data_IF_173460934962
#
_entry.id   IF_173460934962
#
_cell.length_a   1.000
_cell.length_b   1.000
_cell.length_c   1.000
_cell.angle_alpha   90.00
_cell.angle_beta   90.00
_cell.angle_gamma   90.00
#
_symmetry.space_group_name_H-M   'P 1'
#
loop_
_entity.id
_entity.type
_entity.pdbx_description
1 polymer ?
#
# COMPACT_ATOMS: atom_id res chain seq x y z
N UNK A 1 5.80 -2.71 -13.74
CA UNK A 1 4.47 -3.18 -13.41
C UNK A 1 3.46 -2.94 -12.22
N UNK A 2 3.70 -1.65 -11.84
CA UNK A 2 2.71 -0.65 -10.65
C UNK A 2 2.02 -0.13 -11.23
N UNK A 3 0.77 -0.71 -11.60
CA UNK A 3 -0.68 -0.48 -12.22
C UNK A 3 -1.11 0.48 -10.90
N UNK A 4 -1.09 1.98 -10.72
CA UNK A 4 -1.68 2.77 -9.95
C UNK A 4 -2.84 3.74 -10.92
N UNK A 5 -3.83 3.82 -10.17
CA UNK A 5 -4.72 4.94 -10.30
C UNK A 5 -4.45 5.76 -10.26
N UNK A 6 -4.33 6.69 -11.35
CA UNK A 6 -3.82 8.36 -10.90
C UNK A 6 -5.27 9.35 -10.35
N UNK A 7 -5.57 10.03 -9.56
CA UNK A 7 -6.01 10.74 -9.22
C UNK A 7 -5.48 11.92 -9.71
N UNK A 8 -6.22 13.27 -10.91
CA UNK A 8 -5.81 14.34 -11.11
C UNK A 8 -6.21 14.74 -9.96
N UNK A 9 -4.98 16.15 -9.43
CA UNK A 9 -5.39 17.19 -8.07
C UNK A 9 -4.74 18.36 -8.50
N UNK A 10 -5.53 19.57 -9.02
CA UNK A 10 -4.79 20.27 -9.06
C UNK A 10 -4.97 21.67 -8.26
N UNK A 11 -3.33 22.09 -7.74
CA UNK A 11 -2.94 23.10 -6.85
C UNK A 11 -3.01 24.32 -7.45
N UNK A 12 -3.92 25.55 -6.92
CA UNK A 12 -3.51 26.60 -7.74
C UNK A 12 -2.69 27.31 -7.71
N UNK A 13 -1.62 27.54 -8.36
CA UNK A 13 -0.58 28.18 -7.58
C UNK A 13 -0.63 30.08 -7.55
N UNK A 14 -0.38 30.32 -6.37
CA UNK A 14 -0.14 31.83 -6.21
C UNK A 14 1.22 31.77 -6.74
N UNK A 15 1.09 33.00 -8.17
CA UNK A 15 1.57 33.66 -9.11
C UNK A 15 2.17 35.18 -8.34
N UNK A 16 1.96 35.67 -7.69
CA UNK A 16 2.45 37.29 -7.17
C UNK A 16 3.43 37.87 -8.33
N UNK A 17 3.09 37.98 -9.45
CA UNK A 17 4.03 38.30 -10.78
C UNK A 17 3.18 38.38 -12.03
N UNK A 18 2.97 40.07 -12.54
CA UNK A 18 3.29 40.15 -13.92
C UNK A 18 2.02 39.70 -14.69
N UNK A 19 0.80 39.86 -14.49
CA UNK A 19 -0.69 39.46 -15.68
C UNK A 19 -0.54 38.10 -16.27
N UNK A 20 0.16 36.94 -15.77
CA UNK A 20 -0.10 35.69 -16.50
C UNK A 20 0.01 35.00 -15.50
N UNK A 21 -1.64 34.31 -15.54
CA UNK A 21 -1.78 33.63 -14.45
C UNK A 21 -1.72 32.00 -15.59
N UNK A 22 -0.63 31.24 -14.79
CA UNK A 22 0.08 30.22 -15.37
C UNK A 22 -1.03 29.68 -14.64
N UNK A 23 -1.80 27.88 -15.48
CA UNK A 23 -2.70 27.32 -15.38
C UNK A 23 -1.81 26.27 -14.11
N UNK A 24 -2.48 26.16 -12.96
CA UNK A 24 -2.15 25.64 -11.79
C UNK A 24 -1.84 23.77 -12.09
N UNK A 25 -0.78 23.84 -11.73
CA UNK A 25 0.43 22.55 -11.44
C UNK A 25 -0.57 21.27 -11.49
N UNK A 26 -1.01 20.83 -12.77
CA UNK A 26 -1.38 19.74 -12.64
C UNK A 26 -0.80 18.06 -12.11
N UNK A 27 -1.36 18.13 -10.40
CA UNK A 27 -0.35 16.66 -10.32
C UNK A 27 -1.57 16.13 -10.05
N UNK A 28 -1.03 14.89 -9.54
CA UNK A 28 -1.20 13.53 -9.48
C UNK A 28 -1.44 13.07 -7.96
N UNK A 29 -2.54 12.18 -7.31
CA UNK A 29 -2.14 11.50 -6.40
C UNK A 29 -1.84 9.84 -7.00
N UNK A 30 -0.80 9.12 -6.65
CA UNK A 30 -0.70 7.88 -7.43
C UNK A 30 -1.34 7.00 -5.93
N UNK A 31 -2.43 6.10 -6.41
CA UNK A 31 -3.22 4.82 -5.98
C UNK A 31 -2.68 4.50 -6.04
N UNK A 32 -1.61 3.06 -5.46
CA UNK A 32 -1.48 1.78 -6.18
C UNK A 32 -2.63 0.79 -6.07
N UNK A 33 -2.42 0.17 -6.98
CA UNK A 33 -3.57 -1.63 -6.92
C UNK A 33 -3.24 -2.27 -5.91
N UNK A 34 -2.15 -2.69 -5.56
CA UNK A 34 -1.03 -2.99 -4.42
C UNK A 34 -0.18 -2.20 -3.31
N UNK A 35 -1.28 -1.43 -2.71
CA UNK A 35 -0.82 -0.70 -1.62
C UNK A 35 0.01 -1.30 -0.53
N UNK A 36 -0.57 -2.39 -0.23
CA UNK A 36 -0.42 -3.20 0.79
C UNK A 36 0.56 -4.41 1.35
N UNK A 37 1.56 -4.91 -0.52
CA UNK A 37 2.55 -5.32 -0.79
C UNK A 37 2.54 -6.72 0.05
N UNK A 38 3.14 -7.26 0.96
CA UNK A 38 2.58 -8.33 1.35
C UNK A 38 2.25 -8.89 2.41
N UNK A 39 2.06 -7.72 3.15
CA UNK A 39 1.59 -7.67 4.60
C UNK A 39 0.30 -8.20 5.28
N UNK A 40 -0.99 -8.05 4.29
CA UNK A 40 -2.09 -8.96 4.28
C UNK A 40 -1.89 -10.46 3.95
N UNK A 41 -1.18 -11.04 3.81
CA UNK A 41 -0.55 -12.06 3.29
C UNK A 41 -0.33 -13.01 4.65
N UNK A 42 0.71 -12.19 5.57
CA UNK A 42 1.96 -12.66 6.46
C UNK A 42 0.83 -12.45 7.82
N UNK A 43 -0.62 -11.15 7.86
CA UNK A 43 -1.56 -11.14 8.99
C UNK A 43 -2.72 -12.47 8.46
N UNK A 44 -2.89 -12.78 7.63
CA UNK A 44 -4.21 -14.10 7.17
C UNK A 44 -2.89 -15.22 7.73
N UNK A 45 -1.71 -15.14 7.55
CA UNK A 45 -0.87 -16.68 8.27
C UNK A 45 -0.75 -16.93 9.46
N UNK A 46 -0.15 -15.64 9.98
CA UNK A 46 -0.44 -15.57 11.86
C UNK A 46 -1.20 -16.12 12.24
N UNK A 47 -2.81 -15.73 11.88
CA UNK A 47 -3.81 -16.30 12.68
C UNK A 47 -4.57 -17.88 12.55
N UNK A 48 -3.92 -18.17 10.84
CA UNK A 48 -3.94 -19.68 10.65
C UNK A 48 -2.95 -20.46 11.48
N UNK A 49 -2.11 -20.24 12.00
CA UNK A 49 -0.95 -21.30 12.60
C UNK A 49 -1.57 -21.06 14.11
N UNK A 50 -1.52 -20.03 14.57
CA UNK A 50 -1.79 -19.93 15.97
C UNK A 50 -2.77 -21.08 16.44
N UNK A 51 -4.11 -21.13 16.04
CA UNK A 51 -4.76 -22.33 16.23
C UNK A 51 -3.96 -23.50 16.22
N UNK A 52 -3.43 -24.42 15.38
CA UNK A 52 -2.85 -25.15 14.68
C UNK A 52 -2.08 -25.46 15.29
N UNK A 53 -0.96 -24.46 16.07
CA UNK A 53 0.21 -24.47 16.81
C UNK A 53 -0.10 -24.96 18.28
N UNK A 54 -1.22 -24.47 18.62
CA UNK A 54 -2.39 -24.73 20.39
C UNK A 54 -2.46 -26.03 20.15
N UNK A 55 -3.47 -26.71 18.95
CA UNK A 55 -3.93 -27.86 19.15
C UNK A 55 -2.24 -29.10 19.04
N UNK A 56 -1.49 -28.48 18.57
CA UNK A 56 -0.87 -29.41 18.46
C UNK A 56 0.20 -29.56 19.94
N UNK A 57 0.42 -28.81 20.47
CA UNK A 57 0.60 -28.68 22.35
C UNK A 57 -0.08 -29.25 23.07
N UNK A 58 -1.63 -29.02 23.13
CA UNK A 58 -2.18 -29.53 23.85
C UNK A 58 -3.50 -30.64 24.13
N UNK A 59 -3.30 -31.71 22.77
CA UNK A 59 -3.79 -32.95 22.09
C UNK A 59 -5.40 -33.08 22.12
N UNK A 60 -5.92 -32.34 22.64
CA UNK A 60 -7.21 -32.35 22.60
C UNK A 60 -7.94 -32.31 21.26
N UNK A 61 -9.31 -33.56 21.82
CA UNK A 61 -9.97 -34.00 20.14
C UNK A 61 -10.59 -33.15 19.87
N UNK A 62 -11.40 -31.80 20.45
CA UNK A 62 -12.16 -31.01 19.57
C UNK A 62 -11.10 -29.42 19.52
N UNK A 63 -9.63 -29.61 20.15
CA UNK A 63 -8.51 -28.89 19.29
C UNK A 63 -8.07 -29.56 18.18
N UNK A 64 -7.89 -30.71 17.99
CA UNK A 64 -7.53 -31.40 16.33
C UNK A 64 -8.59 -31.50 15.54
N UNK A 65 -9.88 -31.86 15.69
CA UNK A 65 -10.79 -31.15 14.87
C UNK A 65 -10.97 -29.97 14.50
N UNK A 66 -10.54 -29.14 14.94
CA UNK A 66 -10.45 -27.67 14.93
C UNK A 66 -9.57 -27.69 13.74
N UNK A 67 -8.18 -27.72 14.41
CA UNK A 67 -7.07 -27.71 13.28
C UNK A 67 -6.99 -28.61 11.82
N UNK A 68 -7.72 -29.48 12.36
CA UNK A 68 -8.09 -30.39 10.89
C UNK A 68 -8.21 -29.76 9.99
N UNK A 69 -9.22 -28.50 10.07
CA UNK A 69 -9.87 -27.72 8.92
C UNK A 69 -8.78 -27.06 8.38
N UNK A 70 -7.99 -26.44 9.59
CA UNK A 70 -6.51 -25.53 8.93
C UNK A 70 -5.35 -26.10 8.41
N UNK A 71 -5.39 -27.85 7.91
CA UNK A 71 -4.29 -28.52 7.09
C UNK A 71 -4.41 -27.38 6.10
N UNK A 72 -3.31 -27.83 5.67
CA UNK A 72 -3.11 -26.94 3.89
C UNK A 72 -2.85 -28.12 3.40
N UNK A 73 -3.81 -27.68 1.93
CA UNK A 73 -3.76 -28.61 0.73
C UNK A 73 -5.50 -29.20 0.92
N UNK A 74 -6.32 -29.34 2.01
CA UNK A 74 -7.79 -29.18 1.74
C UNK A 74 -8.68 -27.75 1.13
N UNK A 75 -9.56 -27.88 0.46
CA UNK A 75 -10.61 -26.76 -0.44
C UNK A 75 -10.64 -25.95 0.83
N UNK A 76 -11.15 -26.33 1.95
CA UNK A 76 -11.85 -25.51 2.96
C UNK A 76 -10.14 -24.71 3.55
N UNK A 77 -9.23 -24.98 3.92
CA UNK A 77 -8.41 -23.94 4.32
C UNK A 77 -8.19 -23.15 3.12
N UNK A 78 -7.59 -23.39 1.31
CA UNK A 78 -7.79 -22.22 0.34
C UNK A 78 -8.55 -21.11 0.69
N UNK A 79 -10.28 -22.01 0.87
CA UNK A 79 -11.14 -20.91 1.06
C UNK A 79 -11.30 -19.77 1.80
N UNK A 80 -10.86 -20.19 3.05
CA UNK A 80 -10.80 -19.28 4.37
C UNK A 80 -9.37 -18.55 4.10
N UNK A 81 -8.24 -19.36 3.60
CA UNK A 81 -6.80 -18.90 3.71
C UNK A 81 -7.02 -17.22 2.73
N UNK A 82 -7.79 -17.49 0.99
CA UNK A 82 -8.01 -16.45 0.72
C UNK A 82 -9.26 -15.37 1.12
N UNK A 83 -10.43 -15.40 1.78
CA UNK A 83 -11.04 -14.98 2.47
C UNK A 83 -10.24 -13.84 3.42
N UNK A 84 -9.45 -14.43 4.51
CA UNK A 84 -8.64 -13.63 5.25
C UNK A 84 -7.83 -12.71 4.26
N UNK A 85 -7.08 -13.33 3.09
CA UNK A 85 -6.53 -12.25 2.51
C UNK A 85 -7.47 -11.17 2.20
N UNK A 86 -8.34 -11.54 1.64
CA UNK A 86 -9.23 -10.25 0.86
C UNK A 86 -9.35 -9.33 2.48
N UNK A 87 -9.89 -9.99 3.35
CA UNK A 87 -10.07 -9.23 4.21
C UNK A 87 -9.27 -8.42 5.04
N UNK A 88 -8.15 -8.96 5.35
CA UNK A 88 -6.85 -8.15 5.66
C UNK A 88 -6.16 -6.77 4.66
N UNK A 89 -6.50 -7.55 3.61
CA UNK A 89 -5.85 -6.23 2.28
C UNK A 89 -7.40 -5.13 2.19
N UNK A 90 -8.15 -5.30 2.97
CA UNK A 90 -9.20 -4.05 2.99
C UNK A 90 -8.85 -2.98 4.09
N UNK A 91 -8.46 -4.22 5.43
CA UNK A 91 -8.65 -3.75 6.77
C UNK A 91 -6.95 -2.92 6.27
N UNK A 92 -5.94 -3.51 5.92
CA UNK A 92 -4.61 -2.86 6.03
C UNK A 92 -4.16 -1.30 5.29
N UNK A 93 -5.48 -1.47 3.88
CA UNK A 93 -5.53 -0.22 2.59
C UNK A 93 -6.28 0.47 3.72
N UNK A 94 -7.50 0.57 4.48
CA UNK A 94 -8.20 1.59 5.33
C UNK A 94 -7.23 1.97 6.40
N UNK A 95 -6.23 1.41 6.66
CA UNK A 95 -5.26 1.59 8.13
C UNK A 95 -4.22 2.87 7.59
N UNK A 96 -3.69 2.54 6.93
CA UNK A 96 -2.59 3.13 5.81
C UNK A 96 -3.05 4.50 5.46
N UNK A 97 -4.18 4.64 4.36
CA UNK A 97 -4.86 5.31 3.36
C UNK A 97 -6.13 5.89 4.29
N UNK A 98 -5.89 6.75 5.46
CA UNK A 98 -7.02 7.49 5.86
C UNK A 98 -7.08 8.54 4.95
N UNK A 99 -8.97 8.46 3.99
CA UNK A 99 -9.15 8.96 3.19
C UNK A 99 -9.76 10.48 4.05
N UNK A 100 -9.85 10.62 5.22
CA UNK A 100 -10.25 11.68 5.97
C UNK A 100 -9.00 12.96 6.22
N UNK A 101 -8.07 12.26 6.20
CA UNK A 101 -6.37 12.64 6.51
C UNK A 101 -5.91 13.15 4.95
N UNK A 102 -6.17 12.28 4.91
CA UNK A 102 -5.45 12.54 3.24
C UNK A 102 -6.64 14.24 2.30
N UNK A 103 -7.94 13.97 2.34
CA UNK A 103 -8.89 15.06 2.13
C UNK A 103 -8.53 16.50 2.71
N UNK A 104 -8.11 16.62 4.37
CA UNK A 104 -7.60 17.55 5.09
C UNK A 104 -6.12 17.90 4.53
N UNK A 105 -5.40 17.31 4.56
CA UNK A 105 -4.31 17.69 3.64
C UNK A 105 -4.50 18.02 2.63
N UNK A 106 -4.82 17.90 1.88
CA UNK A 106 -4.87 18.09 0.53
C UNK A 106 -5.69 19.98 0.46
N UNK A 107 -7.10 19.73 1.29
CA UNK A 107 -7.55 20.90 1.60
C UNK A 107 -6.47 22.16 2.22
N UNK A 108 -5.73 21.94 3.18
CA UNK A 108 -4.80 22.49 3.86
C UNK A 108 -3.79 22.57 2.52
N UNK A 109 -3.04 22.29 1.60
CA UNK A 109 -2.16 22.66 0.80
C UNK A 109 -2.93 23.00 -0.37
N UNK A 110 -4.50 23.64 -0.08
CA UNK A 110 -5.06 24.48 -1.15
C UNK A 110 -5.58 23.49 -2.35
N UNK A 111 -4.81 22.37 -2.54
CA UNK A 111 -5.23 21.56 -3.59
C UNK A 111 -7.05 21.09 -3.60
N UNK A 112 -7.31 20.67 -5.02
CA UNK A 112 -8.84 20.08 -5.00
C UNK A 112 -9.09 19.15 -6.03
N UNK A 113 -9.57 18.36 -5.99
CA UNK A 113 -9.95 17.24 -7.07
C UNK A 113 -11.28 17.78 -7.63
N UNK A 114 -10.99 18.49 -9.10
CA UNK A 114 -12.14 18.83 -9.69
C UNK A 114 -12.95 17.92 -10.23
N UNK A 115 -14.10 18.73 -9.63
CA UNK A 115 -15.50 17.88 -9.73
C UNK A 115 -16.02 17.53 -8.18
N UNK A 116 -15.61 17.67 -7.37
CA UNK A 116 -15.46 17.15 -5.92
C UNK A 116 -15.32 18.79 -5.08
N UNK A 117 -16.55 18.28 -3.99
CA UNK A 117 -15.99 19.61 -3.50
C UNK A 117 -14.77 19.13 -2.31
N UNK A 118 -14.05 20.37 -1.60
CA UNK A 118 -13.08 19.92 -0.70
C UNK A 118 -13.93 19.42 0.58
N UNK A 119 -13.12 18.30 1.54
CA UNK A 119 -13.27 18.09 2.78
C UNK A 119 -13.85 16.79 2.79
N UNK A 120 -15.42 16.57 3.39
CA UNK A 120 -15.60 15.41 3.15
C UNK A 120 -16.43 14.42 2.29
N UNK A 121 -16.55 15.27 1.09
CA UNK A 121 -17.27 14.37 -0.34
C UNK A 121 -15.62 13.98 -1.12
N UNK A 122 -14.49 15.09 -0.52
CA UNK A 122 -13.22 14.15 -1.19
C UNK A 122 -12.89 13.45 -0.71
N UNK A 123 -13.12 12.88 0.82
CA UNK A 123 -12.90 11.58 1.70
C UNK A 123 -13.73 10.52 0.78
N UNK A 124 -15.07 10.80 0.83
CA UNK A 124 -15.70 9.73 0.33
C UNK A 124 -15.35 9.42 -1.12
N UNK A 125 -14.83 10.20 -2.01
CA UNK A 125 -14.69 10.14 -3.56
C UNK A 125 -13.20 9.25 -3.30
N UNK A 126 -12.50 9.34 -2.25
CA UNK A 126 -10.82 8.66 -2.00
C UNK A 126 -11.36 7.59 -1.82
N UNK A 127 -12.14 7.03 -0.72
CA UNK A 127 -12.84 5.96 -0.02
C UNK A 127 -13.69 5.29 -0.89
N UNK A 128 -14.24 5.30 -1.54
CA UNK A 128 -15.50 4.65 -2.92
C UNK A 128 -13.94 4.28 -4.15
N UNK A 129 -13.08 4.98 -4.39
CA UNK A 129 -11.79 4.75 -5.29
C UNK A 129 -11.08 3.60 -4.97
N UNK A 130 -10.66 3.91 -3.28
CA UNK A 130 -9.98 2.72 -2.70
C UNK A 130 -10.85 1.73 -2.81
N UNK A 131 -11.67 1.39 -2.52
CA UNK A 131 -12.54 0.35 -2.27
C UNK A 131 -12.86 -0.74 -3.64
N UNK A 132 -12.80 0.38 -5.16
CA UNK A 132 -12.90 -0.26 -6.17
C UNK A 132 -11.44 -0.97 -6.56
N UNK A 133 -10.32 -0.34 -6.21
CA UNK A 133 -9.13 -0.85 -6.42
C UNK A 133 -8.67 -2.15 -5.69
N UNK A 134 -8.76 -2.13 -4.26
CA UNK A 134 -8.35 -3.06 -3.62
C UNK A 134 -9.65 -4.46 -3.59
N UNK A 135 -10.46 -4.27 -3.85
CA UNK A 135 -11.33 -5.66 -4.63
C UNK A 135 -10.56 -6.32 -5.38
N UNK A 136 -9.97 -6.16 -6.86
CA UNK A 136 -9.75 -7.02 -7.36
C UNK A 136 -7.81 -7.27 -7.35
N UNK A 137 -7.52 -5.81 -6.36
CA UNK A 137 -5.90 -6.11 -6.10
C UNK A 137 -5.59 -7.30 -4.86
N UNK A 138 -7.00 -7.53 -3.79
CA UNK A 138 -6.96 -8.49 -2.61
C UNK A 138 -6.90 -10.34 -3.42
N UNK A 139 -8.27 -9.74 -4.62
CA UNK A 139 -8.82 -11.11 -5.42
C UNK A 139 -7.00 -11.72 -5.98
N UNK A 140 -6.28 -10.76 -6.68
CA UNK A 140 -5.03 -11.43 -7.28
C UNK A 140 -4.14 -11.43 -6.70
N UNK A 141 -4.28 -10.86 -5.22
CA UNK A 141 -3.02 -11.61 -3.95
C UNK A 141 -3.64 -12.86 -3.59
N UNK A 142 -4.59 -13.27 -3.46
CA UNK A 142 -5.48 -14.46 -2.96
C UNK A 142 -5.15 -15.50 -3.64
N UNK A 143 -5.03 -15.59 -5.38
CA UNK A 143 -5.09 -16.03 -6.08
C UNK A 143 -3.60 -16.32 -6.49
N UNK A 144 -2.75 -15.45 -6.53
CA UNK A 144 -1.08 -15.68 -5.76
C UNK A 144 -0.75 -16.71 -4.76
N UNK A 145 -1.11 -16.18 -4.08
CA UNK A 145 -1.04 -16.96 -2.79
C UNK A 145 -1.52 -18.52 -2.80
N UNK A 146 -2.37 -18.82 -3.48
CA UNK A 146 -3.25 -19.94 -3.32
C UNK A 146 -2.25 -20.89 -4.28
N UNK A 147 -2.04 -20.11 -5.77
CA UNK A 147 -1.45 -21.10 -6.41
C UNK A 147 -0.26 -21.78 -5.88
N UNK A 148 0.58 -21.72 -5.15
CA UNK A 148 1.21 -22.60 -5.10
C UNK A 148 1.09 -23.70 -4.08
N UNK A 149 -0.08 -23.52 -3.45
CA UNK A 149 -0.48 -24.85 -2.51
C UNK A 149 -1.13 -25.30 -3.52
N UNK A 150 -1.83 -25.44 -4.55
CA UNK A 150 -2.68 -26.15 -4.84
C UNK A 150 -1.19 -26.98 -5.92
N UNK A 151 -0.31 -26.19 -6.10
CA UNK A 151 0.62 -27.19 -7.30
C UNK A 151 1.72 -27.94 -6.40
N UNK A 152 2.00 -28.13 -5.39
CA UNK A 152 2.21 -28.66 -4.08
C UNK A 152 1.41 -30.04 -3.94
N UNK A 153 0.23 -29.74 -4.10
CA UNK A 153 -1.00 -30.46 -4.18
C UNK A 153 -0.74 -31.83 -5.14
N UNK A 154 -0.60 -31.35 -6.51
CA UNK A 154 -0.64 -31.25 -7.27
C UNK A 154 0.63 -32.21 -7.75
N UNK A 155 1.86 -32.31 -7.61
CA UNK A 155 3.16 -32.70 -7.26
C UNK A 155 3.59 -33.73 -6.49
N UNK A 156 2.28 -33.68 -5.20
CA UNK A 156 3.22 -34.81 -3.93
C UNK A 156 4.02 -34.33 -3.54
N UNK A 157 4.64 -33.04 -3.66
CA UNK A 157 5.57 -32.38 -3.08
C UNK A 157 4.65 -31.78 -1.32
N UNK A 158 4.90 -32.00 -0.52
CA UNK A 158 4.81 -31.30 0.57
C UNK A 158 5.60 -29.88 1.19
N UNK A 159 5.34 -29.15 0.45
CA UNK A 159 5.81 -27.71 0.41
C UNK A 159 4.99 -26.70 1.24
N UNK A 160 4.74 -26.98 2.26
CA UNK A 160 4.02 -26.51 3.49
C UNK A 160 5.04 -25.53 4.02
N UNK A 161 5.97 -25.46 3.42
CA UNK A 161 7.22 -24.02 3.86
C UNK A 161 7.88 -23.51 3.00
N UNK A 162 7.66 -23.88 1.21
CA UNK A 162 8.39 -23.49 0.29
C UNK A 162 7.62 -22.30 -0.88
N UNK A 163 6.24 -22.63 -0.77
CA UNK A 163 4.79 -21.92 -2.06
C UNK A 163 5.38 -20.55 -1.17
N UNK A 164 4.25 -20.70 0.24
CA UNK A 164 3.68 -19.04 0.81
C UNK A 164 4.98 -18.14 1.39
N UNK A 165 6.18 -18.95 2.06
CA UNK A 165 7.46 -18.48 2.33
C UNK A 165 8.06 -17.68 1.16
N UNK A 166 8.19 -18.39 -0.40
CA UNK A 166 9.34 -17.90 -1.29
C UNK A 166 8.10 -16.51 -1.82
N UNK A 167 6.55 -16.65 -1.68
CA UNK A 167 6.50 -15.32 -2.21
C UNK A 167 6.48 -14.38 -1.25
N UNK A 168 6.27 -14.66 -0.03
CA UNK A 168 6.88 -13.59 1.50
C UNK A 168 8.07 -13.05 0.83
N UNK A 169 9.23 -13.67 0.59
CA UNK A 169 10.57 -13.33 0.75
C UNK A 169 10.49 -12.69 -0.69
N UNK A 170 9.91 -13.05 -1.93
CA UNK A 170 9.84 -12.03 -3.21
C UNK A 170 9.59 -10.50 -2.56
N UNK A 171 7.54 -10.51 -2.24
CA UNK A 171 7.44 -9.36 -2.10
C UNK A 171 7.98 -8.21 -0.70
N UNK A 172 9.02 -9.08 0.13
CA UNK A 172 9.58 -8.36 1.65
C UNK A 172 10.49 -7.79 0.54
N UNK A 173 11.39 -8.75 -0.31
CA UNK A 173 12.66 -8.17 -1.26
C UNK A 173 12.30 -7.06 -2.05
N UNK A 174 11.18 -6.92 -2.80
CA UNK A 174 10.34 -5.75 -3.88
C UNK A 174 10.49 -4.65 -2.77
N UNK A 175 9.55 -5.04 -1.41
CA UNK A 175 9.40 -3.83 -1.05
C UNK A 175 10.55 -3.20 -0.40
N UNK A 176 11.48 -3.68 0.19
CA UNK A 176 13.13 -3.38 0.40
C UNK A 176 13.75 -2.51 -0.58
N UNK A 177 13.84 -3.15 -1.94
CA UNK A 177 14.15 -2.18 -2.92
C UNK A 177 13.76 -1.24 -3.30
N UNK A 178 12.26 -0.92 -3.39
CA UNK A 178 11.37 0.40 -3.51
C UNK A 178 11.69 0.86 -2.27
N UNK A 179 11.90 0.93 -1.08
CA UNK A 179 12.29 1.55 0.54
C UNK A 179 13.91 2.36 0.12
N UNK A 180 14.53 1.48 -0.87
CA UNK A 180 15.80 1.57 -0.64
C UNK A 180 15.99 2.56 -1.90
N UNK A 181 15.05 2.36 -3.28
CA UNK A 181 14.96 3.64 -4.17
C UNK A 181 14.36 5.17 -3.60
N UNK A 182 13.45 4.96 -2.98
CA UNK A 182 13.16 6.34 -2.40
C UNK A 182 14.02 7.27 -1.50
N UNK A 183 14.92 6.62 -0.83
CA UNK A 183 16.02 7.09 0.17
C UNK A 183 17.04 7.69 -0.92
N UNK A 184 17.50 7.12 -2.17
CA UNK A 184 18.33 7.11 -2.99
C UNK A 184 17.78 8.59 -3.59
N UNK A 185 16.36 8.79 -4.20
CA UNK A 185 15.62 9.54 -4.68
C UNK A 185 16.09 11.13 -4.22
N UNK A 186 15.35 10.77 -2.47
CA UNK A 186 15.40 11.91 -1.44
C UNK A 186 17.15 12.69 -1.21
N UNK A 187 18.42 11.82 -1.36
CA UNK A 187 19.23 12.03 -1.40
C UNK A 187 20.13 12.88 -2.40
N UNK A 188 19.38 12.66 -3.66
CA UNK A 188 19.56 13.71 -4.98
C UNK A 188 18.73 14.81 -5.04
N UNK A 189 17.73 15.00 -3.94
CA UNK A 189 17.59 16.12 -3.59
C UNK A 189 18.12 17.46 -3.30
N UNK A 190 19.08 16.71 -2.23
CA UNK A 190 19.57 17.34 -0.98
C UNK A 190 20.92 18.36 -1.99
N UNK A 191 21.38 17.43 -2.89
CA UNK A 191 22.48 17.80 -3.81
C UNK A 191 22.20 19.16 -4.52
N UNK A 192 20.70 19.21 -4.91
CA UNK A 192 20.24 20.42 -5.83
C UNK A 192 20.01 21.72 -4.92
N UNK A 193 19.45 21.24 -3.77
CA UNK A 193 19.26 22.40 -2.35
C UNK A 193 20.76 23.18 -2.04
N UNK A 194 21.73 22.66 -2.22
CA UNK A 194 22.91 23.36 -1.47
C UNK A 194 23.63 23.96 -2.32
N UNK A 195 23.87 23.91 -3.82
CA UNK A 195 24.59 24.45 -4.77
C UNK A 195 24.16 26.35 -5.27
N UNK A 196 22.68 26.21 -4.65
CA UNK A 196 21.59 27.34 -4.16
C UNK A 196 22.03 28.84 -3.89
N UNK A 197 22.88 28.63 -2.32
CA UNK A 197 23.30 30.18 -1.87
C UNK A 197 23.59 31.11 -2.72
N UNK A 198 22.75 32.12 -3.31
CA UNK A 198 22.76 33.24 -3.77
C UNK A 198 23.30 34.28 -2.41
N UNK A 199 24.71 34.38 -2.50
CA UNK A 199 25.52 35.83 -2.16
C UNK A 199 24.65 36.53 -2.17
N UNK A 200 24.16 37.38 -0.67
CA UNK A 200 23.60 38.60 -0.27
C UNK A 200 24.91 39.48 -0.51
N UNK A 201 25.74 39.96 -1.35
CA UNK A 201 26.27 40.95 -1.23
C UNK A 201 25.53 42.44 -1.31
N UNK A 202 25.58 42.86 0.54
CA UNK A 202 25.00 43.99 0.77
C UNK A 202 25.41 45.20 0.23
N UNK A 203 24.91 45.82 -0.16
CA UNK A 203 25.10 47.30 -0.22
C UNK A 203 25.49 48.13 0.63
N UNK A 204 26.80 48.30 0.67
CA UNK A 204 27.27 49.45 1.67
C UNK A 204 27.06 50.70 1.34
N UNK A 205 26.00 51.02 2.58
CA UNK A 205 25.46 52.70 2.23
C UNK A 205 26.74 54.01 2.49
N UNK A 206 27.46 54.11 1.09
CA UNK A 206 28.20 54.83 1.56
C UNK A 206 27.32 56.70 1.87
N UNK A 207 28.04 56.87 3.25
CA UNK A 207 27.68 58.18 3.83
C UNK A 207 28.04 59.23 3.19
N UNK A 208 27.47 60.36 2.48
CA UNK A 208 28.14 61.71 1.97
C UNK A 208 27.49 62.63 2.67
#
# INVERSE_FOLDING_TARGET
TIAARRIPIQIPRKVMGRGRIREGQKTFIPIRLITAGVMPIIFAQTIIIVPGTLASFTQSPVLQDVASFFTPGELPYNLTFGAMILLFSYFYTSIIFNSVDLAENLKKQGGFIPGVKPGASTADYIDGVLARITLPGGLFLAAIAILPIVVSNWVGVQAQFGGTSVLIVVGVLLDTIAQVEQHRTLRKYDGFMKTGRVKFRGRQQRYM
#
